data_IF_580905946285
#
_entry.id   IF_580905946285
#
_cell.length_a   1.000
_cell.length_b   1.000
_cell.length_c   1.000
_cell.angle_alpha   90.00
_cell.angle_beta   90.00
_cell.angle_gamma   90.00
#
_symmetry.space_group_name_H-M   'P 1'
#
loop_
_entity.id
_entity.type
_entity.pdbx_description
1 polymer ?
#
# COMPACT_ATOMS: atom_id res chain seq x y z
N UNK A 1 -41.31 15.49 -9.70
CA UNK A 1 -40.73 15.95 -8.26
C UNK A 1 -38.99 15.45 -8.80
N UNK A 2 -38.11 16.59 -8.96
CA UNK A 2 -36.71 16.50 -9.07
C UNK A 2 -36.72 16.22 -7.97
N UNK A 3 -36.13 15.66 -7.44
CA UNK A 3 -34.91 15.79 -6.10
C UNK A 3 -33.74 16.57 -6.36
N UNK A 4 -33.65 17.78 -5.71
CA UNK A 4 -32.29 18.47 -5.71
C UNK A 4 -31.78 18.13 -5.08
N UNK A 5 -31.11 16.93 -5.09
CA UNK A 5 -29.79 16.05 -4.35
C UNK A 5 -28.47 17.47 -4.32
N UNK A 6 -28.41 18.58 -3.51
CA UNK A 6 -27.86 19.27 -3.24
C UNK A 6 -26.90 18.90 -1.84
N UNK A 7 -26.03 18.16 -2.72
CA UNK A 7 -24.85 17.79 -0.75
C UNK A 7 -24.91 19.09 0.26
N UNK A 8 -24.69 17.87 1.51
CA UNK A 8 -25.09 19.36 2.47
C UNK A 8 -23.71 19.91 2.51
N UNK A 9 -23.27 21.12 2.90
CA UNK A 9 -22.57 21.90 2.62
C UNK A 9 -21.00 21.35 3.34
N UNK A 10 -21.55 20.93 4.20
CA UNK A 10 -20.99 20.28 5.41
C UNK A 10 -20.09 19.12 4.96
N UNK A 11 -20.40 18.30 4.10
CA UNK A 11 -19.80 17.06 3.54
C UNK A 11 -18.64 17.26 2.16
N UNK A 12 -19.03 18.60 1.76
CA UNK A 12 -18.10 19.14 0.71
C UNK A 12 -16.86 20.33 1.30
N UNK A 13 -17.13 20.63 2.27
CA UNK A 13 -16.14 21.20 3.09
C UNK A 13 -15.28 19.76 3.86
N UNK A 14 -15.67 19.19 4.11
CA UNK A 14 -14.99 17.64 4.93
C UNK A 14 -14.26 16.69 3.79
N UNK A 15 -15.02 17.04 2.80
CA UNK A 15 -14.55 15.97 1.54
C UNK A 15 -12.82 16.68 1.22
N UNK A 16 -13.06 18.10 1.03
CA UNK A 16 -12.28 18.83 0.55
C UNK A 16 -10.72 18.71 1.49
N UNK A 17 -11.08 19.28 2.59
CA UNK A 17 -10.17 18.81 3.96
C UNK A 17 -9.96 17.66 4.00
N UNK A 18 -10.32 16.17 3.26
CA UNK A 18 -9.46 15.00 3.68
C UNK A 18 -8.38 14.96 2.35
N UNK A 19 -9.24 15.83 0.98
CA UNK A 19 -8.54 15.63 -0.15
C UNK A 19 -6.70 16.35 -0.17
N UNK A 20 -7.18 17.43 0.53
CA UNK A 20 -5.94 18.00 0.72
C UNK A 20 -5.22 17.69 1.60
N UNK A 21 -4.98 16.68 2.93
CA UNK A 21 -4.47 16.22 3.89
C UNK A 21 -4.05 15.01 2.91
N UNK A 22 -4.59 14.41 2.13
CA UNK A 22 -4.19 13.61 1.33
C UNK A 22 -3.50 13.38 0.03
N UNK A 23 -3.19 14.80 0.22
CA UNK A 23 -2.43 15.30 -1.10
C UNK A 23 -3.03 15.20 -2.49
N UNK A 24 -4.23 14.80 -2.75
CA UNK A 24 -4.68 13.94 -3.99
C UNK A 24 -5.01 15.42 -4.96
N UNK A 25 -3.90 15.23 -5.69
CA UNK A 25 -3.96 16.45 -7.28
C UNK A 25 -5.34 16.78 -7.72
N UNK A 26 -5.74 17.66 -8.00
CA UNK A 26 -7.16 17.67 -8.84
C UNK A 26 -6.41 16.85 -10.53
N UNK A 27 -5.19 17.42 -11.13
CA UNK A 27 -4.68 16.96 -12.33
C UNK A 27 -4.24 15.76 -12.00
N UNK A 28 -4.28 14.65 -13.11
CA UNK A 28 -3.46 13.57 -13.09
C UNK A 28 -2.73 13.59 -14.69
N UNK A 29 -1.64 13.53 -15.04
CA UNK A 29 -0.57 13.33 -16.18
C UNK A 29 -0.07 12.11 -15.63
N UNK A 30 0.04 11.46 -16.97
CA UNK A 30 0.81 9.60 -16.39
C UNK A 30 2.22 10.17 -15.90
N UNK A 31 2.43 10.86 -17.34
CA UNK A 31 4.40 11.07 -17.50
C UNK A 31 4.52 11.64 -16.46
N UNK A 32 3.89 13.14 -16.54
CA UNK A 32 4.60 13.84 -15.25
C UNK A 32 4.94 13.03 -13.63
N UNK A 33 3.24 12.64 -13.72
CA UNK A 33 4.01 11.83 -12.45
C UNK A 33 4.67 10.44 -12.55
N UNK A 34 4.92 9.82 -13.55
CA UNK A 34 5.97 8.86 -13.20
C UNK A 34 7.30 9.84 -12.43
N UNK A 35 7.82 11.15 -13.51
CA UNK A 35 9.02 11.69 -13.76
C UNK A 35 9.12 12.22 -12.20
N UNK A 36 8.38 12.69 -11.66
CA UNK A 36 8.12 13.20 -10.43
C UNK A 36 8.50 12.64 -9.33
N UNK A 37 8.01 10.78 -9.38
CA UNK A 37 8.11 10.08 -8.39
C UNK A 37 9.43 8.99 -8.68
N UNK A 38 9.64 9.25 -9.83
CA UNK A 38 11.28 8.25 -10.17
C UNK A 38 12.12 9.60 -9.69
N UNK A 39 12.20 10.65 -9.52
CA UNK A 39 13.16 11.78 -9.10
C UNK A 39 13.26 11.80 -7.76
N UNK A 40 11.77 11.60 -7.14
CA UNK A 40 11.92 11.55 -5.71
C UNK A 40 12.51 10.51 -5.11
N UNK A 41 12.24 9.26 -5.63
CA UNK A 41 12.77 8.24 -5.28
C UNK A 41 14.11 8.44 -5.41
N UNK A 42 14.78 8.89 -6.69
CA UNK A 42 16.29 8.93 -6.68
C UNK A 42 17.09 10.22 -5.66
N UNK A 43 16.02 11.19 -5.81
CA UNK A 43 16.60 12.34 -4.68
C UNK A 43 16.81 11.52 -3.09
N UNK A 44 16.07 11.17 -2.92
CA UNK A 44 15.73 10.47 -1.68
C UNK A 44 17.01 9.65 -1.34
N UNK A 45 16.99 8.86 -1.95
CA UNK A 45 17.95 7.43 -1.68
C UNK A 45 19.47 8.26 -2.16
N UNK A 46 19.61 9.48 -2.47
CA UNK A 46 21.11 10.08 -2.46
C UNK A 46 21.07 11.15 -1.58
N UNK A 47 20.40 11.49 -1.34
CA UNK A 47 20.70 12.42 0.09
C UNK A 47 20.70 11.58 1.49
N UNK A 48 19.97 10.49 1.56
CA UNK A 48 20.86 9.56 2.76
C UNK A 48 21.36 9.14 2.64
N UNK A 49 22.68 9.12 1.59
CA UNK A 49 23.87 8.06 1.15
C UNK A 49 23.43 6.85 1.41
N UNK A 50 22.52 6.66 0.91
CA UNK A 50 22.31 5.62 0.68
C UNK A 50 21.99 4.46 -0.71
N UNK A 51 21.96 3.38 -0.75
CA UNK A 51 22.03 2.69 -2.01
C UNK A 51 21.21 1.71 -2.50
N UNK A 52 20.21 1.01 -1.79
CA UNK A 52 19.18 0.36 -1.79
C UNK A 52 18.16 0.32 -1.52
N UNK A 53 17.19 0.38 -2.99
CA UNK A 53 15.73 0.22 -2.36
C UNK A 53 15.29 -1.35 -2.07
N UNK A 54 14.41 -1.66 -0.84
CA UNK A 54 13.44 -3.04 -0.51
C UNK A 54 11.98 -2.34 -0.66
N UNK A 55 11.76 -3.35 -1.27
CA UNK A 55 9.59 -3.79 -1.19
C UNK A 55 9.39 -4.58 -1.75
N UNK A 56 8.37 -5.45 -0.91
CA UNK A 56 7.77 -6.32 -0.58
C UNK A 56 6.55 -6.61 -2.19
N UNK A 57 6.90 -7.70 -2.73
CA UNK A 57 6.17 -7.43 -4.09
C UNK A 57 4.70 -8.85 -3.77
N UNK A 58 3.53 -8.17 -3.69
CA UNK A 58 2.17 -9.14 -3.75
C UNK A 58 2.09 -9.52 -4.86
N UNK A 59 2.37 -9.24 -6.31
CA UNK A 59 1.59 -9.43 -7.29
C UNK A 59 0.72 -8.33 -7.89
N UNK A 60 -0.07 -7.74 -6.89
CA UNK A 60 -0.96 -6.55 -7.18
C UNK A 60 -0.10 -4.93 -8.13
N UNK A 61 -1.38 -4.26 -8.33
CA UNK A 61 -1.10 -3.41 -9.23
C UNK A 61 0.24 -2.31 -8.12
N UNK A 62 -0.03 -2.23 -6.77
CA UNK A 62 0.04 -0.98 -6.23
C UNK A 62 2.03 -1.20 -6.09
N UNK A 63 2.33 -2.67 -5.47
CA UNK A 63 3.26 -3.14 -5.55
C UNK A 63 4.18 -3.00 -6.81
N UNK A 64 3.39 -3.62 -8.06
CA UNK A 64 4.23 -3.29 -8.96
C UNK A 64 4.18 -2.09 -9.65
N UNK A 65 3.81 -1.01 -9.63
CA UNK A 65 3.55 0.08 -9.61
C UNK A 65 4.92 1.05 -8.93
N UNK A 66 4.35 1.11 -7.63
CA UNK A 66 6.11 0.93 -6.99
C UNK A 66 7.44 0.43 -7.03
N UNK A 67 7.16 -0.90 -7.44
CA UNK A 67 8.46 -2.11 -7.50
C UNK A 67 8.99 -1.22 -8.96
N UNK A 68 8.05 -1.23 -9.81
CA UNK A 68 8.97 -0.66 -11.00
C UNK A 68 9.46 0.95 -11.05
N UNK A 69 8.73 2.09 -10.31
CA UNK A 69 9.39 3.47 -9.71
C UNK A 69 10.61 3.23 -9.55
N UNK A 70 10.81 2.19 -8.47
CA UNK A 70 11.76 2.30 -7.54
C UNK A 70 13.04 1.65 -8.64
N UNK A 71 12.81 0.69 -9.44
CA UNK A 71 14.06 0.46 -10.63
C UNK A 71 14.52 0.82 -11.54
N UNK A 72 13.35 2.01 -11.83
CA UNK A 72 13.52 3.55 -12.88
C UNK A 72 14.00 4.64 -12.07
N UNK A 73 14.00 4.44 -10.81
CA UNK A 73 15.13 5.55 -10.08
C UNK A 73 16.44 4.41 -9.69
N UNK A 74 16.67 3.53 -9.61
CA UNK A 74 17.70 3.19 -9.17
C UNK A 74 18.78 3.58 -10.63
N UNK A 75 17.97 2.77 -11.97
CA UNK A 75 18.36 3.12 -12.96
C UNK A 75 19.54 4.29 -13.46
N UNK A 76 18.50 5.46 -12.68
CA UNK A 76 18.43 6.51 -12.92
C UNK A 76 19.67 7.54 -12.20
N UNK A 77 19.57 6.79 -10.99
CA UNK A 77 21.43 6.99 -10.23
C UNK A 77 22.58 6.06 -10.60
N UNK A 78 22.15 5.12 -11.10
CA UNK A 78 23.51 4.15 -11.84
C UNK A 78 23.82 5.19 -13.09
N UNK A 79 23.11 5.62 -14.15
CA UNK A 79 23.50 6.67 -15.25
C UNK A 79 23.94 7.96 -15.02
N UNK A 80 23.57 8.16 -13.97
CA UNK A 80 24.32 9.41 -12.62
C UNK A 80 25.99 9.11 -11.94
N UNK A 81 26.09 7.64 -12.50
CA UNK A 81 27.42 7.42 -12.02
C UNK A 81 27.78 7.20 -10.02
N UNK A 82 26.18 6.84 -10.02
CA UNK A 82 26.20 6.23 -8.29
C UNK A 82 25.57 5.23 -8.25
N UNK A 83 26.07 3.93 -7.50
CA UNK A 83 25.56 2.70 -7.27
C UNK A 83 24.15 2.76 -6.46
N UNK A 84 23.37 2.22 -7.32
CA UNK A 84 21.98 2.07 -6.32
C UNK A 84 21.43 0.52 -7.15
N UNK A 85 20.58 0.14 -6.55
CA UNK A 85 19.80 -1.03 -6.68
C UNK A 85 18.81 -1.14 -6.38
N UNK A 86 17.40 -2.16 -6.65
CA UNK A 86 16.42 -2.31 -6.21
C UNK A 86 16.51 -4.39 -5.85
N UNK A 87 15.45 -4.25 -5.04
CA UNK A 87 15.52 -5.75 -4.20
C UNK A 87 14.22 -5.86 -4.21
N UNK A 88 13.63 -7.04 -4.94
CA UNK A 88 11.97 -6.97 -4.55
C UNK A 88 12.55 -8.39 -3.61
N UNK A 89 11.07 -8.36 -2.50
CA UNK A 89 11.05 -9.56 -1.51
C UNK A 89 9.75 -9.97 -2.05
N UNK A 90 9.70 -11.56 -2.22
CA UNK A 90 8.67 -12.41 -2.06
C UNK A 90 8.36 -13.01 -0.63
N UNK A 91 7.41 -12.88 0.12
CA UNK A 91 7.13 -12.38 1.21
C UNK A 91 5.54 -13.66 1.60
N UNK A 92 5.97 -14.58 0.89
CA UNK A 92 4.78 -15.85 1.46
C UNK A 92 4.73 -16.43 2.52
N UNK A 93 3.76 -16.84 2.79
CA UNK A 93 2.87 -17.30 3.93
C UNK A 93 2.71 -18.59 3.70
N UNK A 94 3.56 -19.43 3.87
CA UNK A 94 3.42 -21.07 3.20
C UNK A 94 3.59 -20.89 1.30
N UNK A 95 2.75 -21.41 1.15
CA UNK A 95 2.67 -22.21 -0.05
C UNK A 95 1.74 -20.40 -0.73
N UNK A 96 2.18 -19.85 -1.76
CA UNK A 96 2.42 -19.02 -2.40
C UNK A 96 0.86 -19.28 -3.28
N UNK A 97 -0.41 -18.87 -3.57
CA UNK A 97 -1.59 -19.21 -4.14
C UNK A 97 -1.53 -18.39 -5.83
N UNK A 98 -1.29 -17.21 -5.38
CA UNK A 98 -0.79 -16.06 -6.84
C UNK A 98 0.45 -15.86 -7.27
N UNK A 99 1.19 -17.06 -6.92
CA UNK A 99 3.18 -17.13 -7.59
C UNK A 99 3.01 -16.68 -9.46
N UNK A 100 1.57 -17.00 -9.69
CA UNK A 100 1.63 -16.26 -11.30
C UNK A 100 1.97 -15.09 -11.16
N UNK A 101 0.87 -14.95 -10.57
CA UNK A 101 0.62 -12.55 -10.70
C UNK A 101 2.28 -12.38 -9.99
N UNK A 102 2.76 -12.98 -8.94
CA UNK A 102 3.83 -12.21 -8.37
C UNK A 102 5.46 -12.33 -9.20
N UNK A 103 5.50 -13.64 -10.64
CA UNK A 103 6.07 -13.83 -11.20
C UNK A 103 5.63 -12.68 -12.49
N UNK A 104 4.29 -12.49 -12.99
CA UNK A 104 4.18 -11.50 -14.18
C UNK A 104 4.55 -10.15 -13.58
N UNK A 105 4.46 -10.06 -12.03
CA UNK A 105 4.89 -8.59 -11.65
C UNK A 105 6.14 -8.36 -11.62
N UNK A 106 7.13 -9.26 -11.55
CA UNK A 106 8.84 -9.47 -11.13
C UNK A 106 9.14 -9.16 -12.70
N UNK A 107 8.76 -9.58 -13.60
CA UNK A 107 8.58 -9.56 -15.40
C UNK A 107 8.62 -8.06 -15.40
N UNK A 108 7.64 -7.20 -15.18
CA UNK A 108 7.47 -6.19 -15.47
C UNK A 108 8.34 -5.18 -15.14
N UNK A 109 8.30 -5.43 -13.49
CA UNK A 109 9.53 -5.09 -12.58
C UNK A 109 10.65 -4.71 -12.69
N UNK A 110 11.32 -5.99 -13.85
CA UNK A 110 12.43 -5.90 -13.76
C UNK A 110 13.49 -5.72 -12.57
N UNK A 111 13.77 -6.26 -11.36
CA UNK A 111 14.07 -5.65 -10.02
C UNK A 111 15.70 -6.44 -10.22
N UNK A 112 17.06 -5.38 -9.86
CA UNK A 112 18.27 -6.38 -9.99
C UNK A 112 18.46 -7.73 -8.97
N UNK A 113 17.84 -7.66 -7.77
CA UNK A 113 17.85 -9.09 -7.28
C UNK A 113 16.42 -9.73 -6.27
N UNK A 114 15.83 -10.54 -6.70
CA UNK A 114 14.59 -11.30 -5.98
C UNK A 114 15.44 -11.97 -4.93
N UNK A 115 14.60 -11.53 -3.60
CA UNK A 115 14.09 -12.44 -2.10
C UNK A 115 13.17 -13.23 -1.92
N UNK A 116 13.29 -14.58 -1.54
CA UNK A 116 12.30 -15.47 -1.04
C UNK A 116 12.38 -15.46 0.50
N UNK A 117 11.41 -14.79 1.29
CA UNK A 117 11.37 -15.24 2.18
C UNK A 117 9.85 -15.35 3.10
N UNK A 118 9.61 -16.85 3.59
CA UNK A 118 8.60 -17.41 4.12
C UNK A 118 8.22 -17.01 5.24
N UNK A 119 7.44 -16.45 5.84
CA UNK A 119 7.36 -15.43 6.80
C UNK A 119 6.20 -16.27 7.92
N UNK A 120 5.86 -17.37 7.44
CA UNK A 120 4.62 -18.06 8.11
C UNK A 120 6.02 -18.97 9.49
N UNK A 121 6.74 -19.57 9.34
CA UNK A 121 7.04 -20.11 10.35
C UNK A 121 6.87 -18.57 11.57
N UNK A 122 7.84 -17.39 11.36
CA UNK A 122 7.78 -16.49 12.38
C UNK A 122 6.37 -16.31 12.92
N UNK A 123 5.28 -15.94 11.84
CA UNK A 123 4.36 -15.82 12.31
C UNK A 123 3.40 -16.89 13.04
N UNK A 124 3.33 -17.87 12.83
CA UNK A 124 2.92 -18.95 13.46
C UNK A 124 3.25 -19.11 15.13
N UNK A 125 4.79 -19.12 14.99
CA UNK A 125 5.94 -18.89 16.31
C UNK A 125 5.41 -17.64 17.01
N UNK A 126 4.76 -16.45 16.66
CA UNK A 126 4.99 -15.52 17.18
C UNK A 126 3.04 -15.64 18.12
N UNK A 127 2.38 -16.29 16.92
CA UNK A 127 0.60 -16.35 17.56
C UNK A 127 0.79 -17.72 18.74
N UNK A 128 1.79 -18.65 18.72
CA UNK A 128 1.72 -19.54 19.47
C UNK A 128 2.17 -19.03 20.96
N UNK A 129 3.27 -18.25 20.73
CA UNK A 129 4.07 -17.85 21.95
C UNK A 129 3.01 -17.16 23.07
N UNK A 130 2.14 -16.32 22.14
CA UNK A 130 1.01 -15.25 22.70
C UNK A 130 -0.11 -16.23 23.22
N UNK A 131 -0.46 -17.64 23.05
CA UNK A 131 -1.54 -18.31 23.50
C UNK A 131 -0.53 -18.96 24.18
N UNK A 132 0.73 -19.10 24.36
CA UNK A 132 1.09 -19.96 25.39
C UNK A 132 1.13 -19.70 27.20
N UNK A 133 1.61 -18.19 26.87
CA UNK A 133 1.47 -17.38 27.53
C UNK A 133 0.09 -16.98 28.00
N UNK A 134 -1.08 -17.80 27.39
CA UNK A 134 -2.47 -17.51 27.66
C UNK A 134 -3.13 -16.56 27.33
N UNK A 135 -2.77 -15.79 26.40
CA UNK A 135 -3.69 -14.96 25.24
C UNK A 135 -5.23 -15.69 24.90
N UNK A 136 -5.53 -15.27 25.04
CA UNK A 136 -7.37 -15.74 23.90
C UNK A 136 -7.56 -14.86 23.54
N UNK A 137 -8.28 -15.65 22.26
CA UNK A 137 -9.18 -14.98 21.25
C UNK A 137 -10.82 -15.44 21.68
N UNK A 138 -11.68 -13.77 21.24
CA UNK A 138 -13.11 -14.25 21.19
C UNK A 138 -13.58 -15.23 20.79
N UNK A 139 -13.26 -15.52 19.49
CA UNK A 139 -13.87 -16.50 18.57
C UNK A 139 -12.47 -16.79 17.32
N UNK A 140 -12.74 -17.37 16.70
CA UNK A 140 -12.03 -17.73 15.17
C UNK A 140 -11.53 -17.13 14.65
N UNK A 141 -12.91 -16.00 13.89
CA UNK A 141 -11.98 -14.87 12.97
C UNK A 141 -11.48 -14.05 13.80
N UNK A 142 -11.67 -13.99 15.02
CA UNK A 142 -11.00 -12.69 16.19
C UNK A 142 -9.23 -13.21 16.11
N UNK A 143 -8.88 -14.53 16.10
CA UNK A 143 -7.70 -14.98 15.76
C UNK A 143 -6.94 -15.06 14.41
N UNK A 144 -8.14 -15.08 13.62
CA UNK A 144 -7.49 -15.07 12.25
C UNK A 144 -7.02 -13.78 11.88
N UNK A 145 -7.91 -12.89 12.39
CA UNK A 145 -7.46 -11.19 11.75
C UNK A 145 -6.73 -10.77 12.50
N UNK A 146 -6.19 -11.30 14.15
CA UNK A 146 -5.06 -10.70 14.80
C UNK A 146 -3.74 -11.72 13.83
N UNK A 147 -3.74 -12.65 13.34
CA UNK A 147 -2.66 -13.43 12.92
C UNK A 147 -2.69 -12.62 11.05
N UNK A 148 -3.54 -12.25 10.80
CA UNK A 148 -3.51 -11.41 9.70
C UNK A 148 -2.29 -9.94 9.57
N UNK A 149 -2.80 -9.55 10.76
CA UNK A 149 -1.88 -8.22 11.43
C UNK A 149 -0.24 -9.19 11.39
N UNK A 150 -0.36 -9.60 12.25
CA UNK A 150 1.16 -10.45 12.00
C UNK A 150 1.84 -10.97 11.06
N UNK A 151 1.12 -11.49 10.15
CA UNK A 151 2.01 -11.95 8.80
C UNK A 151 2.23 -10.56 8.42
N UNK A 152 1.24 -9.17 8.22
CA UNK A 152 1.74 -8.02 7.72
C UNK A 152 2.71 -7.34 8.36
N UNK A 153 2.72 -7.56 9.92
CA UNK A 153 4.13 -6.94 10.47
C UNK A 153 5.70 -7.76 10.56
N UNK A 154 5.67 -9.65 10.50
CA UNK A 154 6.86 -10.15 9.77
C UNK A 154 6.97 -10.13 8.24
N UNK A 155 5.92 -9.36 7.48
CA UNK A 155 6.65 -9.05 6.33
C UNK A 155 7.80 -7.80 6.24
N UNK A 156 6.78 -6.71 7.29
CA UNK A 156 7.63 -5.55 7.12
C UNK A 156 8.91 -5.63 7.73
N UNK A 157 9.25 -6.70 9.22
CA UNK A 157 10.39 -7.17 10.00
C UNK A 157 11.59 -7.87 8.50
N UNK A 158 11.29 -8.50 7.77
CA UNK A 158 11.80 -8.90 6.45
C UNK A 158 12.35 -8.50 5.98
N UNK A 159 11.49 -6.96 5.08
CA UNK A 159 12.01 -5.87 4.44
C UNK A 159 12.76 -5.15 4.96
N UNK A 160 13.44 -4.61 6.54
CA UNK A 160 13.33 -3.73 6.96
C UNK A 160 15.03 -4.75 7.20
N UNK A 161 14.91 -5.94 7.63
CA UNK A 161 15.98 -7.07 7.90
C UNK A 161 17.11 -6.38 6.49
N UNK A 162 16.16 -6.45 5.74
CA UNK A 162 17.11 -6.84 4.06
C UNK A 162 17.86 -5.48 4.05
N UNK A 163 17.30 -4.73 4.25
CA UNK A 163 17.11 -3.28 4.08
C UNK A 163 18.45 -2.89 4.78
N UNK A 164 18.56 -3.20 5.72
CA UNK A 164 19.63 -3.00 7.38
C UNK A 164 21.00 -3.41 6.62
N UNK A 165 20.71 -4.41 6.17
CA UNK A 165 21.59 -5.47 5.79
C UNK A 165 22.68 -4.99 4.34
N UNK A 166 21.45 -4.38 3.81
CA UNK A 166 22.07 -3.54 2.46
C UNK A 166 22.38 -2.02 2.23
N UNK A 167 22.21 -1.40 3.63
CA UNK A 167 22.34 -0.12 3.18
C UNK A 167 21.00 0.53 2.74
N UNK A 168 20.27 0.12 2.71
CA UNK A 168 18.73 0.58 2.05
C UNK A 168 17.52 1.23 3.06
N UNK A 169 16.78 1.32 1.90
CA UNK A 169 15.18 1.73 2.70
C UNK A 169 14.24 1.11 1.85
N UNK A 170 13.30 1.10 3.23
CA UNK A 170 11.96 0.21 2.46
C UNK A 170 11.22 1.20 1.95
N UNK A 171 10.13 0.55 1.05
CA UNK A 171 9.25 1.32 0.31
C UNK A 171 7.65 0.80 0.42
N UNK A 172 6.96 1.74 0.99
CA UNK A 172 6.00 0.88 1.29
C UNK A 172 4.46 1.67 0.14
N UNK A 173 3.68 1.02 -0.55
CA UNK A 173 2.75 0.61 -1.01
C UNK A 173 1.46 1.90 -1.42
N UNK A 174 1.35 2.27 0.23
CA UNK A 174 -0.26 3.32 0.64
C UNK A 174 0.01 3.92 -0.22
N UNK A 175 -1.24 4.53 -0.97
CA UNK A 175 -1.69 5.54 -1.59
C UNK A 175 -3.13 6.03 -0.87
N UNK A 176 -3.45 7.25 -1.39
CA UNK A 176 -4.74 8.10 -0.71
C UNK A 176 -6.33 6.99 -0.79
N UNK A 177 -6.60 6.33 -1.42
CA UNK A 177 -7.61 5.33 -1.24
C UNK A 177 -7.51 4.66 -0.09
N UNK A 178 -6.58 3.94 -0.42
CA UNK A 178 -6.08 2.49 1.39
C UNK A 178 -5.67 3.86 2.27
N UNK A 179 -5.45 5.03 2.72
CA UNK A 179 -5.04 5.97 3.62
C UNK A 179 -6.36 6.67 3.90
N UNK A 180 -7.52 7.05 3.04
CA UNK A 180 -8.72 7.71 3.56
C UNK A 180 -9.53 6.42 4.27
N UNK A 181 -9.38 5.17 3.83
CA UNK A 181 -10.23 3.59 4.54
C UNK A 181 -9.51 3.19 5.69
N UNK A 182 -8.12 3.61 5.64
CA UNK A 182 -7.44 3.36 7.11
C UNK A 182 -7.09 1.49 6.65
N UNK A 183 -6.86 1.19 5.34
CA UNK A 183 -7.17 -0.37 5.09
C UNK A 183 -5.50 -0.85 4.92
N UNK A 184 -4.79 -0.51 5.99
CA UNK A 184 -3.39 -0.92 5.98
C UNK A 184 -2.97 -1.71 7.62
N UNK A 185 -2.48 -2.59 7.87
CA UNK A 185 -1.76 -2.51 9.13
C UNK A 185 -0.52 -2.10 9.59
N UNK A 186 -1.07 -0.64 10.76
CA UNK A 186 0.11 -0.18 11.66
C UNK A 186 1.36 -0.61 12.04
N UNK A 187 2.12 -0.41 11.36
CA UNK A 187 3.28 -1.13 11.59
C UNK A 187 3.76 -2.32 11.10
N UNK A 188 2.91 -2.47 9.82
CA UNK A 188 2.89 -3.96 8.95
C UNK A 188 3.31 -3.31 7.58
N UNK A 189 1.93 -3.28 7.07
CA UNK A 189 2.20 -3.20 5.09
C UNK A 189 2.19 -1.44 5.48
N UNK A 190 1.98 -0.50 6.15
CA UNK A 190 1.70 0.83 6.29
C UNK A 190 3.49 1.18 7.32
N UNK A 191 3.99 0.33 7.37
CA UNK A 191 5.53 0.48 8.09
C UNK A 191 6.44 0.47 6.79
N UNK A 192 6.92 1.81 6.48
CA UNK A 192 7.87 2.40 5.24
C UNK A 192 8.83 3.25 5.72
N UNK A 193 9.56 3.71 5.45
CA UNK A 193 10.29 5.04 4.48
C UNK A 193 10.03 5.87 3.81
N UNK A 194 9.26 5.53 2.99
CA UNK A 194 8.79 6.31 1.94
C UNK A 194 7.76 5.79 1.30
N UNK A 195 6.71 6.58 0.69
CA UNK A 195 5.81 5.72 -0.22
C UNK A 195 5.38 7.05 -1.46
N UNK A 196 5.54 6.13 -2.65
CA UNK A 196 5.57 6.31 -4.48
C UNK A 196 4.20 6.72 -4.18
N UNK A 197 3.68 5.79 -4.08
CA UNK A 197 2.38 6.23 -4.39
C UNK A 197 1.53 7.56 -3.66
N UNK A 198 1.38 7.94 -2.64
CA UNK A 198 1.12 8.84 -1.65
C UNK A 198 0.28 10.05 -2.82
N UNK A 199 -0.41 10.45 -2.64
CA UNK A 199 -1.54 11.28 -3.15
C UNK A 199 -2.50 10.86 -4.25
N UNK A 200 -1.50 9.66 -4.92
CA UNK A 200 -2.75 8.87 -5.76
C UNK A 200 -3.85 7.99 -5.13
N UNK A 201 -4.95 8.37 -5.99
CA UNK A 201 -6.16 7.24 -5.79
C UNK A 201 -6.19 5.80 -6.46
N UNK A 202 -6.57 5.01 -6.31
CA UNK A 202 -6.66 4.01 -7.56
C UNK A 202 -6.81 3.83 -8.66
N UNK A 203 -7.76 4.49 -9.21
CA UNK A 203 -7.97 4.76 -10.48
C UNK A 203 -6.54 5.54 -11.21
N UNK A 204 -5.89 6.54 -10.70
CA UNK A 204 -4.47 6.62 -11.18
C UNK A 204 -3.28 6.13 -10.96
N UNK A 205 -3.33 4.83 -9.64
CA UNK A 205 -2.06 4.13 -9.70
C UNK A 205 -2.16 2.75 -11.00
N UNK A 206 -3.64 2.58 -11.34
CA UNK A 206 -3.79 1.77 -12.28
C UNK A 206 -3.43 2.30 -13.54
N UNK A 207 -3.94 3.62 -13.80
CA UNK A 207 -3.70 4.11 -14.60
C UNK A 207 -1.63 4.43 -15.04
N UNK A 208 -0.93 4.75 -14.41
CA UNK A 208 0.42 5.26 -13.88
C UNK A 208 1.14 3.64 -14.11
N UNK A 209 0.54 2.60 -14.17
CA UNK A 209 1.06 1.20 -14.35
C UNK A 209 0.81 0.99 -15.20
N UNK A 210 -0.31 1.10 -16.52
CA UNK A 210 -0.35 1.02 -17.96
C UNK A 210 0.73 1.67 -18.21
N UNK A 211 0.84 3.37 -18.67
CA UNK A 211 1.42 3.98 -18.75
C UNK A 211 2.80 3.45 -18.54
N UNK A 212 3.55 3.11 -17.26
CA UNK A 212 4.55 2.33 -17.18
C UNK A 212 5.22 0.77 -18.36
N UNK A 213 3.94 0.79 -18.35
CA UNK A 213 3.99 -0.43 -19.43
C UNK A 213 3.60 -1.74 -18.73
N UNK A 214 2.75 -1.94 -17.29
CA UNK A 214 2.55 -3.30 -17.27
C UNK A 214 1.15 -3.77 -18.44
N UNK A 215 1.23 -5.07 -17.84
CA UNK A 215 0.42 -5.91 -18.61
C UNK A 215 -1.06 -5.78 -18.18
N UNK A 216 -2.23 -5.73 -18.57
CA UNK A 216 -3.69 -5.98 -18.43
C UNK A 216 -3.90 -6.59 -17.40
N UNK A 217 -3.60 -7.72 -16.85
CA UNK A 217 -3.17 -8.62 -15.85
C UNK A 217 -2.87 -8.06 -14.37
N UNK A 218 -2.11 -7.32 -15.01
CA UNK A 218 -1.41 -6.62 -13.30
C UNK A 218 -2.42 -5.48 -13.30
N UNK A 219 -2.53 -4.66 -14.16
CA UNK A 219 -3.56 -3.35 -13.73
C UNK A 219 -5.28 -3.69 -13.62
N UNK A 220 -5.74 -4.62 -14.03
CA UNK A 220 -7.09 -4.57 -13.49
C UNK A 220 -7.27 -5.88 -12.73
N UNK A 221 -6.23 -6.42 -12.04
CA UNK A 221 -6.23 -7.15 -11.36
C UNK A 221 -7.38 -6.54 -10.10
N UNK A 222 -8.21 -7.63 -9.80
CA UNK A 222 -9.11 -6.86 -8.43
C UNK A 222 -8.12 -6.84 -7.48
N UNK A 223 -8.47 -6.11 -6.09
CA UNK A 223 -7.89 -6.06 -5.14
C UNK A 223 -7.91 -6.84 -3.78
N UNK A 224 -6.64 -7.26 -3.65
CA UNK A 224 -7.22 -8.13 -2.62
C UNK A 224 -6.54 -8.52 -1.61
N UNK A 225 -6.79 -8.58 -0.07
CA UNK A 225 -5.78 -8.54 0.98
C UNK A 225 -5.57 -9.93 1.27
N UNK A 226 -4.58 -10.76 1.14
CA UNK A 226 -4.45 -12.03 1.28
C UNK A 226 -3.44 -11.60 2.84
N UNK A 227 -4.85 -11.54 4.11
CA UNK A 227 -3.83 -11.31 5.22
C UNK A 227 -4.91 -12.68 5.98
N UNK A 228 -6.34 -12.62 6.12
CA UNK A 228 -7.29 -13.81 6.73
C UNK A 228 -7.09 -15.07 6.18
N UNK A 229 -6.79 -15.90 6.77
CA UNK A 229 -6.95 -17.61 5.86
C UNK A 229 -8.39 -18.40 6.13
N UNK A 230 -9.08 -17.63 6.59
CA UNK A 230 -10.48 -18.15 6.76
C UNK A 230 -11.25 -17.90 5.64
N UNK A 231 -10.88 -16.39 4.97
CA UNK A 231 -11.60 -15.68 3.68
C UNK A 231 -10.63 -15.50 2.66
N UNK A 232 -9.30 -16.56 2.33
CA UNK A 232 -8.07 -15.86 1.32
C UNK A 232 -9.15 -15.53 0.10
N UNK A 233 -7.86 -14.20 -0.45
CA UNK A 233 -7.84 -13.37 -2.01
C UNK A 233 -9.86 -12.48 -1.80
N UNK A 234 -10.03 -12.17 -0.60
CA UNK A 234 -11.43 -11.79 -0.16
C UNK A 234 -10.87 -10.27 -0.79
N UNK A 235 -12.06 -9.47 -1.50
CA UNK A 235 -11.80 -8.32 -2.40
C UNK A 235 -11.91 -7.35 -1.65
N UNK A 236 -11.38 -6.36 -1.63
CA UNK A 236 -10.70 -4.81 -0.42
C UNK A 236 -12.47 -4.36 -0.35
N UNK A 237 -13.15 -4.42 -1.69
CA UNK A 237 -14.44 -3.76 -1.70
C UNK A 237 -15.31 -4.39 -0.58
N UNK A 238 -15.14 -5.72 -0.56
CA UNK A 238 -16.19 -6.33 0.71
C UNK A 238 -15.98 -6.00 1.83
N UNK A 239 -14.94 -5.77 2.27
CA UNK A 239 -14.42 -5.51 3.54
C UNK A 239 -15.46 -3.74 3.91
N UNK A 240 -15.04 -2.65 2.89
CA UNK A 240 -15.35 -1.58 2.76
C UNK A 240 -17.08 -1.31 3.03
N UNK A 241 -17.70 -2.30 2.34
CA UNK A 241 -19.06 -2.19 1.65
C UNK A 241 -19.09 -1.14 0.47
N UNK A 242 -18.34 -0.49 -0.05
CA UNK A 242 -18.62 0.50 -1.26
C UNK A 242 -17.15 0.38 -2.28
N UNK A 243 -17.36 0.52 -3.10
CA UNK A 243 -16.44 0.42 -4.41
C UNK A 243 -14.88 1.35 -4.25
N UNK A 244 -13.81 0.78 -4.94
CA UNK A 244 -12.84 2.08 -5.17
C UNK A 244 -13.51 3.03 -6.05
N UNK A 245 -14.39 3.10 -7.32
CA UNK A 245 -14.83 3.85 -8.27
C UNK A 245 -15.50 4.92 -7.34
N UNK A 246 -16.00 4.79 -6.11
CA UNK A 246 -17.36 5.64 -5.03
C UNK A 246 -16.10 6.30 -4.23
N UNK A 247 -14.78 5.51 -3.89
CA UNK A 247 -13.45 5.98 -3.33
C UNK A 247 -12.84 7.06 -3.77
N UNK A 248 -12.62 6.66 -5.38
CA UNK A 248 -11.80 7.72 -6.08
C UNK A 248 -12.74 8.68 -6.71
N UNK A 249 -14.34 8.69 -6.98
CA UNK A 249 -15.00 9.97 -7.39
C UNK A 249 -15.04 10.90 -5.88
N UNK A 250 -15.27 10.10 -4.62
CA UNK A 250 -14.90 11.06 -3.23
C UNK A 250 -13.57 11.85 -3.18
N UNK A 251 -12.13 10.99 -3.75
CA UNK A 251 -11.06 11.93 -3.89
C UNK A 251 -10.92 12.12 -4.91
N UNK A 252 -11.64 12.55 -6.03
CA UNK A 252 -11.46 13.77 -6.86
C UNK A 252 -12.32 14.59 -7.05
N UNK A 253 -13.29 15.14 -5.94
CA UNK A 253 -13.98 15.90 -5.21
C UNK A 253 -15.28 15.82 -6.04
N UNK A 254 -15.51 14.55 -6.35
CA UNK A 254 -17.11 14.53 -7.18
C UNK A 254 -17.93 14.18 -6.34
N UNK A 255 -19.28 14.75 -6.47
CA UNK A 255 -20.21 14.79 -5.33
C UNK A 255 -20.29 12.87 -5.46
N UNK A 256 -20.60 12.16 -4.41
CA UNK A 256 -20.87 10.74 -4.19
C UNK A 256 -22.06 11.18 -3.31
N UNK A 257 -23.12 9.62 -3.25
CA UNK A 257 -24.34 9.26 -2.43
C UNK A 257 -23.78 9.77 -1.00
N UNK A 258 -25.00 9.60 0.04
CA UNK A 258 -24.53 9.78 1.26
C UNK A 258 -24.04 8.58 1.65
N UNK A 259 -24.60 7.44 1.58
CA UNK A 259 -24.66 6.15 2.29
C UNK A 259 -22.79 5.99 1.83
N UNK A 260 -21.75 6.65 0.71
CA UNK A 260 -20.09 6.43 0.50
C UNK A 260 -19.82 7.74 1.06
N UNK A 261 -20.07 8.80 1.25
CA UNK A 261 -19.77 9.89 2.61
C UNK A 261 -19.88 9.30 4.36
N UNK A 262 -20.74 9.19 4.54
CA UNK A 262 -21.09 8.37 5.98
C UNK A 262 -20.01 7.25 6.25
N UNK A 263 -20.17 6.34 4.93
CA UNK A 263 -19.02 5.15 5.06
C UNK A 263 -17.22 5.79 5.01
N UNK A 264 -17.09 6.30 4.42
CA UNK A 264 -15.58 6.79 4.41
C UNK A 264 -15.34 7.91 5.36
N UNK A 265 -16.40 8.46 6.51
CA UNK A 265 -16.10 9.15 7.38
C UNK A 265 -15.67 8.57 8.37
N UNK A 266 -16.56 7.51 8.37
CA UNK A 266 -16.30 6.37 9.66
C UNK A 266 -15.13 5.66 10.04
N UNK A 267 -14.45 5.44 8.45
CA UNK A 267 -13.11 4.59 8.36
C UNK A 267 -12.24 5.67 8.82
N UNK A 268 -12.43 7.01 7.91
CA UNK A 268 -11.31 8.20 8.27
C UNK A 268 -11.04 8.29 9.34
N UNK A 269 -12.16 8.17 10.46
CA UNK A 269 -12.05 8.79 11.87
C UNK A 269 -11.73 7.75 12.57
N UNK A 270 -12.05 6.26 12.40
CA UNK A 270 -11.76 5.28 13.22
C UNK A 270 -10.44 4.99 13.48
N UNK A 271 -9.80 5.25 11.93
CA UNK A 271 -8.48 5.18 11.49
C UNK A 271 -7.81 6.12 11.49
N UNK A 272 -7.89 7.10 11.98
CA UNK A 272 -6.48 8.75 12.34
C UNK A 272 -5.84 8.23 12.96
N UNK A 273 -5.73 7.24 14.07
CA UNK A 273 -4.35 7.09 14.56
C UNK A 273 -3.36 6.22 13.48
N UNK A 274 -4.14 5.60 12.36
CA UNK A 274 -2.89 4.76 11.48
C UNK A 274 -2.06 5.74 10.77
N UNK A 275 -2.53 6.95 10.35
CA UNK A 275 -1.92 7.56 9.57
C UNK A 275 -1.00 8.73 10.20
N UNK A 276 -1.41 8.53 11.59
CA UNK A 276 -0.53 9.94 12.66
C UNK A 276 0.94 9.02 13.13
N UNK A 277 1.93 9.90 13.30
CA UNK A 277 2.91 9.60 14.32
C UNK A 277 2.31 8.61 15.59
N UNK A 278 3.05 8.47 16.39
CA UNK A 278 2.86 7.92 17.86
C UNK A 278 2.57 9.71 18.66
N UNK A 279 1.10 9.56 19.37
CA UNK A 279 1.08 11.14 19.94
C UNK A 279 1.47 10.69 21.11
N UNK A 280 2.47 11.91 21.49
CA UNK A 280 2.96 12.70 22.84
C UNK A 280 2.26 13.84 23.65
N UNK A 281 3.09 14.34 24.76
CA UNK A 281 2.11 15.08 25.48
C UNK A 281 2.60 16.50 25.00
N UNK A 282 3.15 16.63 23.93
CA UNK A 282 2.60 17.85 22.81
C UNK A 282 1.67 18.13 22.07
N UNK A 283 0.95 17.10 21.37
CA UNK A 283 0.14 17.35 20.68
C UNK A 283 -1.16 17.98 20.73
#
# INVERSE_FOLDING_TARGET
MTHDSSIPPDNVARQRAIIEELHVAADFDADAERERRVRFLADYLASQNLRTYVLGISGGVDSSTAGRLAQLAVERLRAAGREARFIAMRLPYGEQRDESDAQRALGFIQPDETLVVNVKPAADGMLASLMRDGFTFTNEAHQDFVLGNIKARQRMIAQYAAAAARRGLVIGTDHAAESVMGFFTKFGDGGADLLPLFGLNKRRVRALAAHLGADEAIWRKIPTADLESLTPLKPDEDSYGISYEDIDDFLEGKPVSDEVYTTIYRFYDATRHKRALPVTLYD
#
